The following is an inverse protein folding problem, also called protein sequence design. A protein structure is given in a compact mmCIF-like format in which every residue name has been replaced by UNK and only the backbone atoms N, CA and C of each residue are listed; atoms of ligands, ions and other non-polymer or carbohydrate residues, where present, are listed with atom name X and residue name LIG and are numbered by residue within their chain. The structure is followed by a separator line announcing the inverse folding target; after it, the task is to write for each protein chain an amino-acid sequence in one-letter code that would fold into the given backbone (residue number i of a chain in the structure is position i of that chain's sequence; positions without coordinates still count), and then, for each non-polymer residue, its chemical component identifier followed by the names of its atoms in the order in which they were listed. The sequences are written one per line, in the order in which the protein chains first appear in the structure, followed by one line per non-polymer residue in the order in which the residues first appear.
data_IF_103430817391
#
_entry.id   IF_103430817391
#
_cell.length_a   1.000
_cell.length_b   1.000
_cell.length_c   1.000
_cell.angle_alpha   90.00
_cell.angle_beta   90.00
_cell.angle_gamma   90.00
#
_symmetry.space_group_name_H-M   'P 1'
#
loop_
_entity.id
_entity.type
_entity.pdbx_description
1 polymer ?
#
# COMPACT_ATOMS: atom_id res chain seq x y z
N UNK A 1 -4.90 -10.60 5.05
CA UNK A 1 -4.54 -9.22 4.34
C UNK A 1 -4.52 -9.28 3.37
N UNK A 2 -4.41 -8.21 2.33
CA UNK A 2 -4.62 -8.02 0.82
C UNK A 2 -3.79 -6.50 0.48
N UNK A 3 -2.79 -6.97 -0.52
CA UNK A 3 -1.69 -5.90 -1.23
C UNK A 3 -2.78 -5.17 -1.91
N UNK A 4 -2.88 -3.35 -1.42
CA UNK A 4 -3.30 -2.46 -2.01
C UNK A 4 -2.24 -1.40 -2.70
N UNK A 5 -0.95 -1.23 -2.93
CA UNK A 5 -0.02 -0.95 -3.19
C UNK A 5 0.99 -1.66 -3.40
N UNK A 6 1.88 -1.68 -4.34
CA UNK A 6 3.61 -1.66 -5.07
C UNK A 6 4.16 -0.47 -5.33
N UNK A 7 5.59 -0.40 -4.08
CA UNK A 7 6.13 0.87 -4.01
C UNK A 7 7.39 -0.06 -4.75
N UNK A 8 8.28 1.49 -5.41
CA UNK A 8 9.33 1.18 -5.83
C UNK A 8 10.45 1.09 -5.39
N UNK A 9 9.81 1.72 -3.83
CA UNK A 9 11.31 1.92 -2.78
C UNK A 9 10.56 1.75 -1.40
N UNK A 10 11.03 1.68 -0.65
CA UNK A 10 10.99 1.74 1.27
C UNK A 10 10.28 3.17 1.50
N UNK A 11 10.80 4.35 0.84
CA UNK A 11 10.17 5.67 1.47
C UNK A 11 9.21 5.87 0.60
N UNK A 12 8.60 5.18 -0.42
CA UNK A 12 7.49 5.25 -1.35
C UNK A 12 6.63 4.70 -0.85
N UNK A 13 6.91 3.27 -0.02
CA UNK A 13 5.34 2.48 0.99
C UNK A 13 5.77 2.88 2.04
N UNK A 14 6.59 3.49 2.80
CA UNK A 14 6.34 3.94 4.01
C UNK A 14 5.60 5.36 3.47
N UNK A 15 5.54 5.94 3.04
CA UNK A 15 4.50 7.54 2.67
C UNK A 15 3.45 6.97 2.18
N UNK A 16 2.86 6.00 1.20
CA UNK A 16 1.89 5.15 1.30
C UNK A 16 1.16 4.65 1.93
N UNK A 17 1.68 4.15 2.87
CA UNK A 17 1.05 3.55 4.05
C UNK A 17 0.97 4.46 5.12
N UNK A 18 1.72 5.80 5.65
CA UNK A 18 1.12 6.81 6.39
C UNK A 18 -0.10 7.48 5.92
N UNK A 19 -0.02 7.89 4.14
CA UNK A 19 -1.11 8.46 3.57
C UNK A 19 -2.40 7.55 4.26
N UNK A 20 -2.70 6.54 4.02
CA UNK A 20 -3.27 5.70 4.20
C UNK A 20 -3.69 5.29 5.53
N UNK A 21 -2.92 5.51 6.42
CA UNK A 21 -3.37 5.45 7.96
C UNK A 21 -3.79 6.88 8.44
N UNK A 22 -3.76 8.06 7.52
CA UNK A 22 -3.77 8.97 7.73
C UNK A 22 -5.19 9.71 7.59
N UNK A 23 -5.90 8.47 6.51
CA UNK A 23 -7.54 8.41 6.18
C UNK A 23 -7.84 7.53 7.28
N UNK A 24 -7.27 6.95 8.14
CA UNK A 24 -7.63 6.37 9.06
C UNK A 24 -7.79 3.91 8.34
N UNK A 25 -7.32 3.86 7.11
CA UNK A 25 -7.10 2.43 7.36
C UNK A 25 -6.09 2.11 8.22
N UNK A 26 -5.92 0.61 8.62
CA UNK A 26 -5.28 0.25 8.82
C UNK A 26 -4.32 -0.64 8.20
N UNK A 27 -3.26 0.39 7.41
CA UNK A 27 -2.05 -0.24 6.64
C UNK A 27 -0.57 -0.75 7.10
N UNK A 28 -0.20 -1.35 6.68
CA UNK A 28 1.11 -1.72 7.15
C UNK A 28 2.10 -1.88 5.65
N UNK A 29 3.37 -1.99 5.70
CA UNK A 29 4.28 -1.95 5.01
C UNK A 29 5.12 -3.70 5.09
N UNK A 30 5.05 -4.46 3.93
CA UNK A 30 5.59 -5.40 3.83
C UNK A 30 6.74 -5.85 3.03
N UNK A 31 7.75 -6.06 3.31
CA UNK A 31 9.03 -6.13 2.57
C UNK A 31 10.21 -5.89 2.57
N UNK A 32 10.31 -6.01 4.25
CA UNK A 32 11.62 -5.19 4.98
C UNK A 32 12.24 -6.06 6.72
N UNK A 33 11.51 -7.08 6.70
CA UNK A 33 12.40 -7.41 8.08
C UNK A 33 12.47 -8.70 8.22
N UNK A 34 11.84 -9.64 7.15
CA UNK A 34 12.58 -11.26 6.86
C UNK A 34 12.59 -11.31 5.55
N UNK A 35 13.81 -12.40 5.56
CA UNK A 35 14.02 -12.88 4.03
C UNK A 35 13.23 -13.55 3.72
N UNK A 36 11.80 -12.83 2.54
CA UNK A 36 10.53 -13.71 2.14
C UNK A 36 11.23 -13.40 0.61
N UNK A 37 11.79 -13.98 0.09
CA UNK A 37 12.21 -14.40 -1.32
C UNK A 37 11.60 -13.68 -1.95
N UNK A 38 10.13 -13.81 -2.13
CA UNK A 38 9.25 -13.37 -3.04
C UNK A 38 8.55 -11.74 -2.82
N UNK A 39 9.02 -11.35 -2.35
CA UNK A 39 8.76 -9.70 -2.22
C UNK A 39 9.75 -8.82 -2.83
N UNK A 40 10.12 -8.73 -4.03
CA UNK A 40 11.41 -8.21 -4.16
C UNK A 40 10.93 -6.56 -4.30
N UNK A 41 10.05 -6.11 -3.87
CA UNK A 41 9.54 -4.71 -4.18
C UNK A 41 8.57 -4.57 -2.92
N UNK A 42 8.87 -3.85 -1.79
CA UNK A 42 8.22 -3.04 -0.68
C UNK A 42 6.79 -2.64 -0.85
N UNK A 43 5.62 -2.93 0.15
CA UNK A 43 4.84 -3.18 -0.62
C UNK A 43 3.47 -2.86 0.48
N UNK A 44 2.12 -2.57 0.31
CA UNK A 44 1.58 -1.88 1.48
C UNK A 44 0.13 -2.64 1.34
N UNK A 45 -0.06 -3.17 2.27
CA UNK A 45 -1.24 -4.42 2.86
C UNK A 45 -2.17 -3.63 3.96
N UNK A 46 -3.53 -4.09 3.52
CA UNK A 46 -4.38 -3.67 4.46
C UNK A 46 -5.22 -5.27 5.06
N UNK A 47 -6.30 -5.03 6.34
CA UNK A 47 -7.48 -5.66 6.34
C UNK A 47 -8.23 -6.08 4.99
N UNK A 48 -8.63 -7.44 4.68
CA UNK A 48 -9.11 -7.84 3.43
C UNK A 48 -10.63 -7.09 3.43
N UNK A 49 -11.00 -6.75 4.54
CA UNK A 49 -12.45 -5.99 4.82
C UNK A 49 -12.30 -4.41 4.62
N UNK A 50 -11.26 -4.12 4.24
CA UNK A 50 -10.83 -2.42 4.38
C UNK A 50 -10.16 -2.57 2.56
N UNK A 51 -10.13 -3.51 1.79
CA UNK A 51 -9.14 -3.34 0.98
C UNK A 51 -9.59 -2.78 -0.53
N UNK A 52 -10.91 -3.01 -0.46
CA UNK A 52 -11.42 -2.27 -1.94
C UNK A 52 -11.48 -0.86 -1.40
N UNK A 53 -11.84 -0.58 -0.25
CA UNK A 53 -12.29 1.17 -0.10
C UNK A 53 -10.78 1.68 0.34
N UNK A 54 -9.63 1.03 0.55
CA UNK A 54 -8.34 1.70 0.84
C UNK A 54 -7.74 1.53 -0.65
N UNK A 55 -7.95 0.61 -1.80
CA UNK A 55 -7.52 0.67 -2.86
C UNK A 55 -8.42 2.05 -3.70
N UNK A 56 -9.33 2.26 -3.49
CA UNK A 56 -10.23 3.35 -3.65
C UNK A 56 -9.90 4.78 -3.11
N UNK A 57 -9.32 5.06 -1.56
CA UNK A 57 -8.91 6.11 -1.38
C UNK A 57 -7.60 6.18 -1.91
N UNK A 58 -6.55 5.42 -2.16
CA UNK A 58 -5.36 5.13 -3.00
C UNK A 58 -5.08 5.69 -3.72
N UNK A 59 -6.27 5.34 -4.87
CA UNK A 59 -6.45 5.79 -6.35
C UNK A 59 -6.88 7.74 -6.37
N UNK A 60 -7.80 7.84 -5.35
CA UNK A 60 -8.17 9.13 -5.08
C UNK A 60 -6.59 10.38 -4.64
N UNK A 61 -6.05 9.70 -3.87
CA UNK A 61 -5.08 9.87 -2.79
C UNK A 61 -3.41 10.46 -4.15
N UNK A 62 -3.71 9.74 -4.85
CA UNK A 62 -2.50 9.95 -6.04
C UNK A 62 -2.97 11.08 -7.27
N UNK A 63 -4.65 11.05 -6.85
CA UNK A 63 -5.26 11.88 -8.26
C UNK A 63 -5.52 11.47 -9.48
N UNK A 64 -6.65 11.90 -10.84
CA UNK A 64 -6.92 11.14 -11.28
C UNK A 64 -5.85 11.03 -12.39
N UNK A 65 -4.98 10.10 -12.25
CA UNK A 65 -3.92 9.54 -13.42
C UNK A 65 -2.96 8.42 -12.95
N UNK A 66 -3.40 7.64 -12.05
CA UNK A 66 -2.86 7.00 -11.59
C UNK A 66 -3.64 5.42 -12.58
N UNK A 67 -3.50 5.61 -13.48
CA UNK A 67 -3.83 4.41 -14.65
C UNK A 67 -3.68 2.83 -13.95
N UNK A 68 -5.04 2.35 -13.83
CA UNK A 68 -5.18 0.77 -13.99
C UNK A 68 -4.24 0.29 -14.86
N UNK A 69 -2.91 -0.42 -15.01
CA UNK A 69 -2.53 -1.25 -15.70
C UNK A 69 -1.90 -2.16 -14.89
#
# INVERSE_FOLDING_TARGET
MKQVYMARDRVDAERACSALRGVGFAAVVVGDLVAIPSATFPSVWVPDEQADAAAAAWADLRGPGASAV
#
